data_IF_644942057078
#
_entry.id   IF_644942057078
#
_cell.length_a   1.000
_cell.length_b   1.000
_cell.length_c   1.000
_cell.angle_alpha   90.00
_cell.angle_beta   90.00
_cell.angle_gamma   90.00
#
_symmetry.space_group_name_H-M   'P 1'
#
loop_
_entity.id
_entity.type
_entity.pdbx_description
1 polymer ?
#
# COMPACT_ATOMS: atom_id res chain seq x y z
N UNK A 1 7.41 15.96 15.69
CA UNK A 1 7.41 16.02 14.68
C UNK A 1 7.10 17.34 14.23
N UNK A 2 7.87 18.58 13.51
CA UNK A 2 7.17 19.74 13.53
C UNK A 2 6.17 19.78 12.99
N UNK A 3 4.92 21.27 12.99
CA UNK A 3 3.65 21.09 12.45
C UNK A 3 4.34 21.59 10.68
N UNK A 4 5.07 22.42 10.37
CA UNK A 4 5.42 22.31 9.33
C UNK A 4 6.52 22.73 8.89
N UNK A 5 7.54 21.98 8.03
CA UNK A 5 6.72 20.96 6.83
C UNK A 5 6.30 19.87 7.51
N UNK A 6 5.37 19.19 7.26
CA UNK A 6 5.58 17.88 7.89
C UNK A 6 6.14 17.08 6.82
N UNK A 7 6.53 15.49 7.93
CA UNK A 7 7.30 14.83 6.82
C UNK A 7 6.46 14.30 5.24
N UNK A 8 5.45 14.29 4.75
CA UNK A 8 5.15 13.87 3.79
C UNK A 8 5.14 15.36 2.59
N UNK A 9 5.34 15.90 3.09
CA UNK A 9 5.74 17.22 2.27
C UNK A 9 6.92 17.56 2.45
N UNK A 10 7.59 17.31 3.19
CA UNK A 10 9.70 17.28 2.62
C UNK A 10 10.10 16.17 1.62
N UNK A 11 9.07 14.55 1.97
CA UNK A 11 9.37 13.91 0.96
C UNK A 11 8.76 14.29 -0.18
N UNK A 12 8.00 15.10 -0.45
CA UNK A 12 7.32 15.57 -1.60
C UNK A 12 8.47 15.94 -2.41
N UNK A 13 9.04 17.18 -1.93
CA UNK A 13 9.97 18.28 -2.15
C UNK A 13 11.18 16.92 -2.52
N UNK A 14 11.96 16.56 -1.90
CA UNK A 14 12.78 15.08 -2.02
C UNK A 14 12.27 14.62 -3.70
N UNK A 15 11.19 14.50 -3.45
CA UNK A 15 10.97 13.26 -4.95
C UNK A 15 10.78 14.00 -5.88
N UNK A 16 10.33 15.60 -5.83
CA UNK A 16 10.27 16.17 -7.08
C UNK A 16 11.83 16.95 -7.58
N UNK A 17 12.79 16.93 -6.62
CA UNK A 17 14.14 17.51 -7.28
C UNK A 17 14.72 15.88 -7.26
N UNK A 18 14.81 14.82 -7.33
CA UNK A 18 15.26 13.43 -7.60
C UNK A 18 14.57 13.36 -9.24
N UNK A 19 13.09 13.55 -9.17
CA UNK A 19 12.37 13.53 -10.64
C UNK A 19 12.90 14.83 -11.46
N UNK A 20 13.39 15.57 -10.91
CA UNK A 20 13.24 16.99 -11.86
C UNK A 20 14.45 17.09 -12.43
N UNK A 21 15.08 17.86 -11.34
CA UNK A 21 16.51 18.35 -11.68
C UNK A 21 17.93 17.51 -11.52
N UNK A 22 17.54 16.83 -10.81
CA UNK A 22 18.90 15.40 -10.64
C UNK A 22 18.61 14.83 -11.30
N UNK A 23 17.48 14.22 -11.96
CA UNK A 23 16.91 13.14 -13.16
C UNK A 23 17.82 13.68 -14.38
N UNK A 24 17.57 14.97 -14.40
CA UNK A 24 17.81 15.92 -16.27
C UNK A 24 19.22 16.04 -15.70
N UNK A 25 20.08 15.89 -14.89
CA UNK A 25 21.59 16.42 -14.78
C UNK A 25 22.41 14.99 -14.81
N UNK A 26 21.91 13.80 -15.07
CA UNK A 26 22.60 12.77 -15.04
C UNK A 26 21.93 11.60 -16.34
N UNK A 27 22.56 10.62 -16.20
CA UNK A 27 22.44 9.91 -17.33
C UNK A 27 22.95 8.06 -17.01
N UNK A 28 23.12 7.56 -17.85
CA UNK A 28 23.39 5.84 -17.46
C UNK A 28 22.92 5.17 -16.50
N UNK A 29 23.72 4.52 -16.22
CA UNK A 29 23.23 3.84 -14.62
C UNK A 29 22.27 4.41 -13.32
N UNK A 30 23.10 5.87 -13.35
CA UNK A 30 22.73 6.86 -12.39
C UNK A 30 21.18 7.12 -12.20
N UNK A 31 21.24 7.75 -13.33
CA UNK A 31 20.00 7.92 -13.95
C UNK A 31 18.50 6.97 -13.54
N UNK A 32 18.63 5.79 -13.56
CA UNK A 32 18.12 4.92 -13.33
C UNK A 32 17.83 4.56 -11.85
N UNK A 33 18.96 4.41 -11.18
CA UNK A 33 19.28 4.73 -9.60
C UNK A 33 18.19 5.91 -9.23
N UNK A 34 18.50 7.13 -9.87
CA UNK A 34 17.73 8.64 -9.41
C UNK A 34 15.98 8.22 -9.66
N UNK A 35 15.69 7.31 -10.50
CA UNK A 35 14.46 7.02 -11.23
C UNK A 35 13.81 6.20 -9.70
N UNK A 36 14.41 5.34 -9.41
CA UNK A 36 14.60 4.45 -8.38
C UNK A 36 13.74 5.29 -6.66
N UNK A 37 14.98 5.80 -6.46
CA UNK A 37 15.04 6.60 -5.41
C UNK A 37 13.96 7.62 -5.24
N UNK A 38 13.42 8.11 -6.37
CA UNK A 38 12.11 9.14 -6.83
C UNK A 38 11.23 8.24 -6.49
N UNK A 39 10.77 7.13 -7.05
CA UNK A 39 10.06 6.43 -6.69
C UNK A 39 9.69 6.18 -5.20
N UNK A 40 10.86 5.79 -5.02
CA UNK A 40 10.60 5.27 -3.13
C UNK A 40 10.31 6.65 -2.12
N UNK A 41 10.71 7.64 -2.34
CA UNK A 41 10.32 8.94 -1.67
C UNK A 41 8.97 8.87 -2.11
N UNK A 42 8.32 8.98 -2.92
CA UNK A 42 6.60 8.66 -3.35
C UNK A 42 5.95 7.69 -2.68
N UNK A 43 6.38 6.88 -2.73
CA UNK A 43 5.74 5.65 -1.39
C UNK A 43 5.51 5.69 -0.13
N UNK A 44 7.31 6.01 0.25
CA UNK A 44 6.85 6.69 1.79
C UNK A 44 5.80 7.93 1.87
N UNK A 45 6.17 8.58 0.99
CA UNK A 45 5.06 9.93 1.37
C UNK A 45 3.72 9.18 1.33
N UNK A 46 3.29 8.49 0.73
CA UNK A 46 2.10 8.01 0.48
C UNK A 46 1.36 7.08 2.08
N UNK A 47 2.43 6.40 2.13
CA UNK A 47 2.47 5.69 3.40
C UNK A 47 2.06 6.09 5.08
N UNK A 48 2.95 7.55 4.33
CA UNK A 48 2.59 8.48 5.62
C UNK A 48 1.41 9.31 5.82
N UNK A 49 0.83 9.65 4.30
CA UNK A 49 -0.56 10.13 4.61
C UNK A 49 -1.58 9.26 4.44
N UNK A 50 -1.61 8.24 4.10
CA UNK A 50 -2.94 6.68 4.18
C UNK A 50 -2.21 5.90 4.77
N UNK A 51 -1.23 5.38 5.07
CA UNK A 51 -1.16 4.02 5.88
C UNK A 51 -2.07 4.06 7.49
N UNK A 52 -1.65 5.00 8.03
CA UNK A 52 -2.85 5.00 8.98
C UNK A 52 -4.32 4.63 9.13
N UNK A 53 -4.84 5.22 7.72
CA UNK A 53 -6.67 4.71 7.87
C UNK A 53 -6.40 3.24 7.22
N UNK A 54 -5.31 3.29 5.84
CA UNK A 54 -5.69 1.93 5.35
C UNK A 54 -5.52 0.85 6.33
N UNK A 55 -4.18 0.71 7.35
CA UNK A 55 -4.29 -0.23 8.59
C UNK A 55 -5.47 -0.09 9.30
N UNK A 56 -6.60 0.77 9.94
CA UNK A 56 -7.59 1.12 10.58
C UNK A 56 -8.52 0.05 9.97
N UNK A 57 -8.59 0.56 8.50
CA UNK A 57 -9.36 -0.51 8.05
C UNK A 57 -9.36 -1.85 7.94
N UNK A 58 -7.85 -2.28 7.48
CA UNK A 58 -7.65 -3.49 7.49
C UNK A 58 -7.69 -4.12 8.84
N UNK A 59 -7.55 -3.59 9.42
CA UNK A 59 -7.48 -4.07 10.79
C UNK A 59 -8.86 -4.47 11.48
N UNK A 60 -10.25 -3.08 10.99
CA UNK A 60 -11.56 -3.10 11.36
C UNK A 60 -12.16 -4.62 10.53
N UNK A 61 -11.44 -4.46 9.07
CA UNK A 61 -11.89 -5.86 7.85
C UNK A 61 -11.87 -7.37 8.13
N UNK A 62 -10.64 -7.36 8.72
CA UNK A 62 -10.20 -8.52 8.98
C UNK A 62 -10.50 -9.05 10.44
N UNK A 63 -10.71 -8.26 11.37
CA UNK A 63 -11.07 -8.11 12.94
C UNK A 63 -12.98 -8.76 12.54
N UNK A 64 -13.49 -8.11 11.75
CA UNK A 64 -15.02 -8.54 11.81
C UNK A 64 -14.83 -9.41 10.96
N UNK A 65 -14.31 -10.01 9.75
CA UNK A 65 -14.39 -11.27 9.23
C UNK A 65 -14.32 -12.44 10.40
N UNK A 66 -13.20 -12.62 10.92
CA UNK A 66 -12.22 -13.42 11.65
C UNK A 66 -13.20 -13.12 13.29
N UNK A 67 -14.41 -12.44 13.44
CA UNK A 67 -15.24 -12.20 15.17
C UNK A 67 -14.28 -11.90 15.81
N UNK A 68 -12.71 -11.30 15.45
CA UNK A 68 -11.66 -11.14 16.73
C UNK A 68 -11.31 -9.81 17.18
N UNK A 69 -10.78 -9.47 17.91
CA UNK A 69 -9.62 -8.31 18.10
C UNK A 69 -8.24 -8.69 18.31
N UNK A 70 -7.68 -7.21 17.82
CA UNK A 70 -5.60 -8.18 18.14
C UNK A 70 -5.01 -6.82 17.37
N UNK A 71 -4.18 -7.10 17.09
CA UNK A 71 -3.30 -6.36 16.01
C UNK A 71 -3.52 -6.60 14.93
N UNK A 72 -3.55 -5.77 13.67
CA UNK A 72 -2.61 -6.24 12.37
C UNK A 72 -2.31 -7.19 12.14
N UNK A 73 -1.22 -7.50 12.89
CA UNK A 73 0.21 -8.42 12.06
C UNK A 73 -0.66 -10.09 12.92
N UNK A 74 -2.06 -10.14 14.26
CA UNK A 74 -2.10 -11.01 14.36
C UNK A 74 -2.73 -11.47 14.19
N UNK A 75 -4.36 -10.38 13.66
CA UNK A 75 -5.17 -10.65 12.81
C UNK A 75 -5.11 -11.60 11.62
N UNK A 76 -4.28 -10.88 10.73
CA UNK A 76 -3.49 -11.33 9.77
C UNK A 76 -2.59 -12.83 9.37
N UNK A 77 -1.87 -12.98 11.09
CA UNK A 77 -1.32 -14.35 10.96
C UNK A 77 -3.16 -15.32 11.07
N UNK A 78 -4.15 -14.80 12.08
CA UNK A 78 -4.67 -16.06 11.74
C UNK A 78 -6.32 -15.86 10.67
N UNK A 79 -6.08 -15.18 9.78
CA UNK A 79 -6.39 -15.04 8.47
C UNK A 79 -5.50 -16.17 8.04
N UNK A 80 -4.44 -15.79 7.45
CA UNK A 80 -4.13 -16.92 6.64
C UNK A 80 -4.11 -18.11 6.92
N UNK A 81 -3.85 -18.87 8.26
CA UNK A 81 -3.84 -19.69 8.74
C UNK A 81 -5.21 -20.27 8.81
N UNK A 82 -6.07 -19.68 8.64
CA UNK A 82 -7.33 -20.44 8.46
C UNK A 82 -7.76 -20.58 7.01
N UNK A 83 -7.36 -19.68 5.83
CA UNK A 83 -6.97 -19.72 4.75
C UNK A 83 -6.15 -21.05 4.16
N UNK A 84 -5.20 -21.32 4.88
CA UNK A 84 -4.39 -22.40 4.50
C UNK A 84 -4.99 -24.30 4.87
N UNK A 85 -5.88 -23.96 5.89
CA UNK A 85 -6.76 -24.77 6.24
C UNK A 85 -7.38 -25.33 5.22
N UNK A 86 -8.36 -24.52 4.92
CA UNK A 86 -8.70 -24.62 3.57
C UNK A 86 -10.41 -25.93 3.52
N UNK A 87 -10.37 -25.78 4.49
CA UNK A 87 -11.74 -26.46 5.20
C UNK A 87 -13.19 -25.70 5.04
N UNK A 88 -13.20 -24.61 4.74
CA UNK A 88 -14.31 -23.61 5.21
C UNK A 88 -14.33 -22.79 3.46
N UNK A 89 -15.49 -23.24 2.37
CA UNK A 89 -15.64 -22.51 1.28
C UNK A 89 -16.04 -21.55 1.65
N UNK A 90 -17.16 -21.10 2.89
CA UNK A 90 -17.95 -19.97 2.93
C UNK A 90 -16.79 -19.05 3.45
N UNK A 91 -16.00 -19.39 4.66
CA UNK A 91 -15.06 -18.51 5.24
C UNK A 91 -14.08 -18.23 3.95
N UNK A 92 -13.72 -18.77 3.02
CA UNK A 92 -13.04 -18.72 1.90
C UNK A 92 -13.49 -17.45 1.02
N UNK A 93 -14.83 -17.61 0.66
CA UNK A 93 -15.62 -16.15 -0.62
C UNK A 93 -15.72 -15.14 0.37
N UNK A 94 -15.92 -15.47 1.84
CA UNK A 94 -16.46 -13.90 2.54
C UNK A 94 -14.95 -13.50 2.80
N UNK A 95 -14.13 -14.08 2.70
CA UNK A 95 -12.77 -13.45 2.72
C UNK A 95 -12.14 -12.99 1.19
N UNK A 96 -12.80 -12.92 0.34
CA UNK A 96 -12.09 -12.66 -0.78
C UNK A 96 -12.61 -11.09 -0.93
N UNK A 97 -14.12 -10.55 -0.62
CA UNK A 97 -13.77 -8.84 -0.58
C UNK A 97 -12.67 -8.60 0.56
N UNK A 98 -12.84 -9.00 1.29
CA UNK A 98 -11.96 -8.26 2.37
C UNK A 98 -10.52 -7.99 1.70
N UNK A 99 -10.19 -9.36 1.39
CA UNK A 99 -8.62 -9.62 0.78
C UNK A 99 -8.24 -8.45 -0.46
N UNK A 100 -9.43 -8.31 -1.20
CA UNK A 100 -9.56 -7.07 -2.11
C UNK A 100 -9.34 -5.82 -1.94
N UNK A 101 -10.40 -5.63 -1.06
CA UNK A 101 -10.33 -4.37 -0.37
C UNK A 101 -8.89 -3.72 0.64
N UNK A 102 -8.37 -4.75 1.61
CA UNK A 102 -6.93 -4.89 1.76
C UNK A 102 -6.03 -4.46 0.75
N UNK A 103 -6.09 -5.27 -0.51
CA UNK A 103 -5.14 -4.95 -1.72
C UNK A 103 -5.01 -4.05 -1.99
N UNK A 104 -6.25 -3.52 -2.51
CA UNK A 104 -6.24 -2.03 -2.88
C UNK A 104 -6.46 -0.48 -2.39
N UNK A 105 -6.16 -0.75 -1.20
CA UNK A 105 -5.16 0.39 0.21
C UNK A 105 -4.04 0.07 -0.36
N UNK A 106 -2.92 -0.98 -0.28
CA UNK A 106 -1.71 -1.32 0.07
C UNK A 106 -1.45 -0.60 -1.86
N UNK A 107 -1.97 -1.05 -2.95
CA UNK A 107 -1.93 -0.58 -4.22
C UNK A 107 -1.64 0.84 -3.92
N UNK A 108 -2.35 1.65 -3.77
CA UNK A 108 -2.46 2.97 -3.70
C UNK A 108 -1.47 3.52 -3.23
N UNK A 109 -0.44 2.89 -1.72
CA UNK A 109 0.45 3.47 -1.58
C UNK A 109 1.95 2.96 -2.48
N UNK A 110 1.80 1.47 -2.98
CA UNK A 110 2.50 1.56 -3.82
C UNK A 110 2.84 1.44 -4.76
N UNK A 111 1.62 1.51 -5.82
CA UNK A 111 1.52 1.74 -6.61
C UNK A 111 0.05 1.96 -7.62
N UNK A 112 -0.09 3.18 -7.42
CA UNK A 112 -0.87 3.67 -7.49
C UNK A 112 -1.52 3.81 -9.08
N UNK A 113 -2.70 3.60 -9.30
CA UNK A 113 -3.51 3.43 -10.82
C UNK A 113 -2.84 1.58 -11.18
N UNK A 114 -2.66 0.92 -10.18
CA UNK A 114 -2.30 -0.34 -10.88
C UNK A 114 -3.61 -0.92 -11.20
N UNK A 115 -4.45 -0.67 -9.64
CA UNK A 115 -5.90 -1.40 -9.56
C UNK A 115 -6.93 -0.93 -10.58
N UNK A 116 -6.65 0.00 -11.21
CA UNK A 116 -7.32 0.81 -12.34
C UNK A 116 -7.26 -0.65 -13.63
N UNK A 117 -6.25 -1.27 -13.89
CA UNK A 117 -6.44 -2.27 -14.71
C UNK A 117 -6.19 -3.61 -14.46
N UNK A 118 -5.94 -3.77 -12.93
CA UNK A 118 -6.19 -5.24 -13.14
C UNK A 118 -7.70 -5.99 -12.55
N UNK A 119 -8.17 -4.78 -12.19
CA UNK A 119 -9.64 -5.52 -11.16
C UNK A 119 -10.84 -5.18 -12.29
N UNK A 120 -10.50 -3.91 -13.17
CA UNK A 120 -11.67 -3.53 -13.79
C UNK A 120 -11.35 -3.19 -15.59
N UNK A 121 -9.80 -3.37 -15.68
CA UNK A 121 -9.37 -3.33 -16.86
C UNK A 121 -9.53 -4.34 -17.64
N UNK A 122 -9.13 -5.47 -17.69
CA UNK A 122 -9.09 -6.78 -17.83
C UNK A 122 -10.80 -7.13 -18.70
N UNK A 123 -11.60 -6.78 -17.99
CA UNK A 123 -13.23 -6.32 -18.35
C UNK A 123 -12.92 -5.81 -20.53
N UNK A 124 -12.24 -5.02 -20.48
CA UNK A 124 -11.58 -3.75 -21.38
C UNK A 124 -11.30 -5.07 -22.57
#
# INVERSE_FOLDING_TARGET
>A
MQDRPTAAELLRDIADLLEGDVLAAVSGPIQHQVRVAGNLARIVQRELELGREANFRERALVGDLLGAEGSTAELNAELAARLRANDDPEFARAAWPVLMAVTLDKLAIDKPGHDAYDFAGEQL
#
